data_IF_650154755136
#
_entry.id   IF_650154755136
#
_cell.length_a   1.000
_cell.length_b   1.000
_cell.length_c   1.000
_cell.angle_alpha   90.00
_cell.angle_beta   90.00
_cell.angle_gamma   90.00
#
_symmetry.space_group_name_H-M   'P 1'
#
loop_
_entity.id
_entity.type
_entity.pdbx_description
1 polymer ?
#
# COMPACT_ATOMS: atom_id res chain seq x y z
N UNK A 1 5.33 42.37 73.55
CA UNK A 1 6.42 41.13 73.09
C UNK A 1 5.70 40.50 71.77
N UNK A 2 6.29 41.53 70.90
CA UNK A 2 5.81 40.50 69.39
C UNK A 2 7.35 40.35 69.15
N UNK A 3 6.88 38.61 68.70
CA UNK A 3 7.98 38.17 68.10
C UNK A 3 7.63 37.75 66.57
N UNK A 4 8.69 38.12 65.35
CA UNK A 4 8.72 38.17 64.23
C UNK A 4 9.07 36.79 63.78
N UNK A 5 8.29 36.24 63.08
CA UNK A 5 8.80 34.82 62.38
C UNK A 5 9.51 35.52 61.22
N UNK A 6 10.42 35.05 60.62
CA UNK A 6 11.17 35.03 59.17
C UNK A 6 10.81 33.66 57.90
N UNK A 7 9.88 34.12 57.38
CA UNK A 7 9.62 33.50 56.37
C UNK A 7 11.13 33.04 55.41
N UNK A 8 11.41 31.60 55.15
CA UNK A 8 12.50 31.58 53.98
C UNK A 8 11.83 31.05 53.10
N UNK A 9 12.10 31.86 52.19
CA UNK A 9 11.28 31.91 50.64
C UNK A 9 12.69 30.56 49.97
N UNK A 10 11.77 29.63 49.81
CA UNK A 10 12.50 28.52 48.91
C UNK A 10 12.09 28.97 47.76
N UNK A 11 13.89 29.28 46.61
CA UNK A 11 13.50 29.09 45.08
C UNK A 11 13.58 28.16 44.44
N UNK A 12 12.17 27.64 43.81
CA UNK A 12 11.93 26.40 43.20
C UNK A 12 12.53 27.23 41.65
N UNK A 13 13.41 26.75 41.53
CA UNK A 13 14.20 26.84 40.06
C UNK A 13 13.40 25.85 39.05
N UNK A 14 12.90 26.36 37.15
CA UNK A 14 12.30 25.54 37.19
C UNK A 14 13.53 24.53 36.51
N UNK A 15 12.89 23.18 36.32
CA UNK A 15 13.32 22.07 35.55
C UNK A 15 12.91 22.02 34.66
N UNK A 16 14.06 22.50 33.22
CA UNK A 16 13.75 22.49 31.97
C UNK A 16 14.09 21.19 31.53
N UNK A 17 12.77 20.00 31.36
CA UNK A 17 12.95 18.67 30.59
C UNK A 17 13.39 19.13 28.92
N UNK A 18 14.45 19.56 28.65
CA UNK A 18 14.39 19.12 27.27
C UNK A 18 14.56 18.04 27.03
N UNK A 19 13.13 18.37 25.85
CA UNK A 19 12.54 17.11 25.10
C UNK A 19 13.75 16.82 23.95
N UNK A 20 14.56 15.55 23.94
CA UNK A 20 15.40 15.96 22.92
C UNK A 20 14.80 15.08 21.82
N UNK A 21 14.16 15.93 20.90
CA UNK A 21 13.88 15.21 19.51
C UNK A 21 14.87 14.68 18.83
N UNK A 22 14.85 13.56 18.79
CA UNK A 22 15.47 12.61 18.41
C UNK A 22 14.73 12.40 16.62
N UNK A 23 15.62 14.03 16.06
CA UNK A 23 15.43 14.02 14.64
C UNK A 23 15.98 12.59 13.85
N UNK A 24 15.39 11.74 13.60
CA UNK A 24 15.65 10.72 12.55
C UNK A 24 17.27 11.61 11.73
N UNK A 25 18.49 11.05 11.79
CA UNK A 25 19.50 12.15 11.12
C UNK A 25 19.52 11.31 10.09
N UNK A 26 19.22 11.87 8.71
CA UNK A 26 19.15 11.54 7.73
C UNK A 26 21.01 11.54 6.64
N UNK A 27 21.18 10.09 6.96
CA UNK A 27 22.60 9.61 6.28
C UNK A 27 22.46 9.99 4.89
N UNK A 28 23.51 10.93 4.28
CA UNK A 28 23.58 11.05 2.71
C UNK A 28 24.73 9.75 2.80
N UNK A 29 24.52 8.71 1.58
CA UNK A 29 25.69 7.77 1.10
C UNK A 29 25.73 8.33 -0.27
N UNK A 30 27.21 7.30 -0.87
CA UNK A 30 27.12 7.45 -2.10
C UNK A 30 26.92 6.35 -2.78
N UNK A 31 26.70 6.13 -4.30
CA UNK A 31 26.68 4.91 -5.05
C UNK A 31 27.06 4.22 -4.76
N UNK A 32 28.22 4.03 -4.31
CA UNK A 32 29.34 3.05 -4.56
C UNK A 32 29.16 1.98 -2.83
N UNK A 33 28.19 3.05 -1.97
CA UNK A 33 27.78 2.35 -0.66
C UNK A 33 27.15 1.54 -0.70
N UNK A 34 25.97 1.28 -2.30
CA UNK A 34 24.56 0.85 -2.30
C UNK A 34 25.23 -0.64 -2.67
N UNK A 35 24.98 -1.69 -1.86
CA UNK A 35 25.27 -3.04 -2.42
C UNK A 35 24.66 -3.14 -3.86
N UNK A 36 25.18 -3.74 -4.55
CA UNK A 36 24.73 -4.58 -6.10
C UNK A 36 24.04 -3.32 -7.21
N UNK A 37 24.27 -2.14 -6.72
CA UNK A 37 24.39 -0.51 -7.46
C UNK A 37 24.72 -0.53 -8.87
N UNK A 38 25.66 -1.02 -9.14
CA UNK A 38 26.45 -1.53 -10.35
C UNK A 38 26.14 -2.54 -11.35
N UNK A 39 25.10 -3.37 -10.83
CA UNK A 39 24.62 -4.79 -11.29
C UNK A 39 23.11 -4.46 -11.78
N UNK A 40 22.55 -3.40 -11.31
CA UNK A 40 21.24 -3.55 -11.61
C UNK A 40 20.92 -2.48 -12.89
N UNK A 41 19.88 -2.99 -13.69
CA UNK A 41 19.02 -2.72 -14.58
C UNK A 41 18.58 -0.99 -14.64
N UNK A 42 19.08 -0.19 -14.97
CA UNK A 42 19.19 0.77 -14.33
C UNK A 42 18.13 1.55 -15.37
N UNK A 43 18.02 1.19 -16.50
CA UNK A 43 17.36 1.51 -17.87
C UNK A 43 15.61 1.09 -17.54
N UNK A 44 15.46 -0.06 -17.25
CA UNK A 44 14.21 -0.68 -16.20
C UNK A 44 13.94 0.33 -15.61
N UNK A 45 14.62 0.60 -14.39
CA UNK A 45 14.59 1.90 -13.77
C UNK A 45 14.00 3.44 -14.33
N UNK A 46 14.24 3.59 -15.02
CA UNK A 46 14.49 4.90 -15.91
C UNK A 46 13.30 4.75 -16.55
N UNK A 47 12.29 3.74 -17.37
CA UNK A 47 11.94 3.34 -17.66
C UNK A 47 10.50 3.55 -16.76
N UNK A 48 10.24 3.52 -16.03
CA UNK A 48 9.59 3.84 -14.81
C UNK A 48 9.80 4.97 -14.36
N UNK A 49 10.36 5.46 -14.07
CA UNK A 49 10.81 6.91 -13.90
C UNK A 49 10.19 7.84 -15.10
N UNK A 50 10.07 7.22 -15.88
CA UNK A 50 9.82 8.30 -17.26
C UNK A 50 7.99 8.37 -17.47
N UNK A 51 8.26 6.85 -17.35
CA UNK A 51 6.36 6.92 -16.99
C UNK A 51 5.50 7.77 -15.96
N UNK A 52 6.57 7.92 -14.85
CA UNK A 52 6.08 8.53 -13.91
C UNK A 52 6.26 10.02 -13.87
N UNK A 53 6.73 10.71 -14.97
CA UNK A 53 6.75 12.25 -15.05
C UNK A 53 5.71 12.88 -14.92
N UNK A 54 4.39 12.27 -16.14
CA UNK A 54 3.50 13.18 -16.10
C UNK A 54 2.49 13.77 -15.07
N UNK A 55 2.98 12.83 -13.75
CA UNK A 55 1.95 13.02 -12.80
C UNK A 55 2.80 13.98 -11.39
N UNK A 56 3.96 14.16 -12.33
CA UNK A 56 5.38 15.26 -11.01
C UNK A 56 4.78 16.33 -11.37
N UNK A 57 4.11 17.52 -10.45
CA UNK A 57 3.59 19.06 -10.65
C UNK A 57 4.34 19.88 -9.73
N UNK A 58 5.54 19.33 -9.23
CA UNK A 58 6.39 19.77 -8.54
C UNK A 58 7.42 20.32 -9.24
N UNK A 59 7.52 22.12 -9.77
CA UNK A 59 8.38 21.99 -10.66
C UNK A 59 9.95 22.08 -10.77
N UNK A 60 10.55 21.41 -9.14
CA UNK A 60 11.93 20.71 -9.64
C UNK A 60 12.24 19.29 -10.75
N UNK A 61 10.95 18.93 -10.67
CA UNK A 61 11.29 17.42 -10.98
C UNK A 61 10.99 17.86 -12.24
N UNK A 62 10.90 19.10 -13.37
CA UNK A 62 10.34 19.44 -14.84
C UNK A 62 11.72 19.51 -15.37
N UNK A 63 12.68 19.83 -14.87
CA UNK A 63 14.15 19.88 -15.89
C UNK A 63 14.64 18.47 -15.41
N UNK A 64 14.64 17.50 -14.45
CA UNK A 64 15.06 15.83 -14.61
C UNK A 64 14.28 15.05 -15.52
N UNK A 65 13.32 15.41 -15.67
CA UNK A 65 11.91 14.62 -16.45
C UNK A 65 12.23 14.78 -18.12
N UNK A 66 12.70 16.44 -18.34
CA UNK A 66 12.93 16.55 -19.71
C UNK A 66 14.50 15.40 -20.27
N UNK A 67 15.41 15.77 -18.76
CA UNK A 67 16.69 14.69 -19.69
C UNK A 67 16.44 13.02 -19.85
N UNK A 68 15.29 12.59 -19.08
CA UNK A 68 15.44 11.49 -18.84
C UNK A 68 15.57 10.72 -20.04
N UNK A 69 14.67 10.72 -21.02
CA UNK A 69 14.29 10.28 -22.53
C UNK A 69 15.91 10.27 -22.94
N UNK A 70 16.74 11.27 -22.68
CA UNK A 70 18.01 11.09 -23.51
C UNK A 70 18.94 10.35 -22.78
N UNK A 71 18.99 9.65 -21.77
CA UNK A 71 19.16 9.09 -21.15
C UNK A 71 19.53 7.17 -21.54
N UNK A 72 18.17 6.98 -21.98
CA UNK A 72 17.20 5.80 -22.53
C UNK A 72 18.62 5.19 -23.36
N UNK A 73 19.50 5.87 -23.86
CA UNK A 73 20.23 5.38 -24.99
C UNK A 73 20.96 4.06 -24.70
N UNK A 74 21.57 3.77 -23.17
CA UNK A 74 22.48 2.51 -22.81
C UNK A 74 22.27 2.55 -21.24
N UNK A 75 22.05 1.09 -20.34
CA UNK A 75 22.30 1.43 -19.20
C UNK A 75 23.02 2.41 -18.57
N UNK A 76 24.29 2.14 -18.57
CA UNK A 76 25.28 3.09 -18.39
C UNK A 76 24.85 4.69 -17.95
N UNK A 77 24.05 4.81 -19.53
CA UNK A 77 23.47 6.37 -19.44
C UNK A 77 22.43 6.05 -18.64
N UNK A 78 21.53 5.45 -18.41
CA UNK A 78 20.59 5.64 -17.53
C UNK A 78 21.09 5.37 -16.18
N UNK A 79 22.26 4.99 -15.67
CA UNK A 79 23.00 5.13 -14.80
C UNK A 79 23.46 6.05 -14.05
N UNK A 80 24.06 7.12 -15.20
CA UNK A 80 25.06 8.23 -15.03
C UNK A 80 23.85 9.01 -14.78
N UNK A 81 22.75 8.73 -15.15
CA UNK A 81 21.54 9.86 -15.60
C UNK A 81 21.00 9.70 -13.41
N UNK A 82 20.84 8.94 -13.11
CA UNK A 82 20.63 8.61 -11.16
C UNK A 82 21.83 9.26 -10.93
N UNK A 83 23.03 8.70 -11.17
CA UNK A 83 24.32 9.09 -10.61
C UNK A 83 24.63 10.72 -10.24
N UNK A 84 23.98 11.58 -10.78
CA UNK A 84 24.47 13.30 -11.70
C UNK A 84 23.20 13.95 -11.12
N UNK A 85 22.26 13.19 -10.72
CA UNK A 85 21.11 14.21 -10.51
C UNK A 85 20.25 13.86 -9.01
N UNK A 86 20.72 12.62 -9.11
CA UNK A 86 20.26 12.38 -7.27
C UNK A 86 21.35 12.23 -6.67
N UNK A 87 20.96 11.99 -4.72
CA UNK A 87 21.58 11.69 -3.73
C UNK A 87 20.94 10.42 -3.10
N UNK A 88 21.68 9.40 -2.89
CA UNK A 88 21.38 9.02 -1.97
C UNK A 88 21.47 8.97 -0.23
N UNK A 89 19.77 8.42 0.32
CA UNK A 89 19.84 9.17 1.21
C UNK A 89 18.72 7.73 2.25
N UNK A 90 19.78 7.90 3.25
CA UNK A 90 18.78 6.31 4.32
C UNK A 90 17.68 6.62 4.71
N UNK A 91 16.53 6.60 4.64
CA UNK A 91 15.53 6.29 5.25
C UNK A 91 15.40 5.35 6.57
N UNK A 92 14.99 6.10 7.70
CA UNK A 92 14.87 5.54 8.77
C UNK A 92 16.00 4.53 9.31
N UNK A 93 16.06 3.90 10.30
CA UNK A 93 17.39 3.07 10.85
C UNK A 93 16.49 1.62 10.62
N UNK A 94 18.01 0.49 10.06
CA UNK A 94 17.48 -0.79 9.43
C UNK A 94 17.03 -1.70 10.65
N UNK A 95 16.10 -2.42 10.73
CA UNK A 95 15.82 -2.94 9.36
C UNK A 95 14.57 -2.59 9.30
N UNK A 96 14.05 -2.17 7.76
CA UNK A 96 12.30 -2.01 7.74
C UNK A 96 11.93 -3.15 6.98
N UNK A 97 10.88 -2.77 7.41
CA UNK A 97 9.58 -3.84 6.69
C UNK A 97 9.25 -3.78 5.70
N UNK A 98 9.28 -4.58 4.51
CA UNK A 98 8.59 -4.43 3.20
C UNK A 98 7.80 -5.86 3.21
N UNK A 99 6.88 -5.59 2.52
CA UNK A 99 5.98 -5.97 1.84
C UNK A 99 5.64 -6.32 0.19
N UNK A 100 5.13 -7.55 -0.03
CA UNK A 100 5.00 -7.51 -1.62
C UNK A 100 3.50 -7.43 -1.93
N UNK A 101 3.22 -6.57 -2.62
CA UNK A 101 1.71 -6.53 -3.90
C UNK A 101 1.50 -7.61 -4.70
N UNK A 102 0.63 -8.13 -4.91
CA UNK A 102 -0.08 -8.82 -6.37
C UNK A 102 -1.18 -8.23 -6.36
N UNK A 103 -1.44 -8.50 -7.88
CA UNK A 103 -2.47 -8.19 -8.43
C UNK A 103 -3.38 -9.82 -8.46
N UNK A 104 -4.17 -9.87 -7.65
CA UNK A 104 -4.82 -11.77 -7.85
C UNK A 104 -5.69 -11.61 -8.90
N UNK A 105 -5.66 -12.51 -9.23
CA UNK A 105 -6.28 -13.09 -10.53
C UNK A 105 -7.77 -13.95 -9.92
N UNK A 106 -8.98 -14.04 -10.17
CA UNK A 106 -9.78 -14.34 -9.02
C UNK A 106 -10.97 -15.14 -10.17
N UNK A 107 -11.93 -16.36 -9.80
CA UNK A 107 -12.65 -16.69 -10.73
C UNK A 107 -13.99 -15.85 -10.55
N UNK A 108 -14.52 -15.51 -11.15
CA UNK A 108 -16.25 -14.56 -10.88
C UNK A 108 -17.06 -14.49 -12.17
N UNK A 109 -18.03 -14.23 -12.33
CA UNK A 109 -19.40 -13.50 -13.10
C UNK A 109 -19.61 -12.37 -12.91
N UNK A 110 -20.28 -11.87 -14.24
CA UNK A 110 -20.75 -10.37 -14.41
C UNK A 110 -21.79 -10.97 -13.57
N UNK A 111 -22.69 -11.77 -13.76
CA UNK A 111 -24.02 -11.67 -12.69
C UNK A 111 -24.05 -12.67 -11.58
N UNK A 112 -24.79 -12.69 -10.54
CA UNK A 112 -25.18 -13.41 -9.47
C UNK A 112 -25.61 -15.11 -10.21
N UNK A 113 -25.14 -16.07 -9.40
CA UNK A 113 -25.61 -17.66 -9.68
C UNK A 113 -25.20 -17.89 -8.24
N UNK A 114 -26.09 -19.47 -8.33
CA UNK A 114 -25.15 -20.00 -6.88
C UNK A 114 -24.05 -20.54 -7.07
N UNK A 115 -23.19 -20.63 -7.93
CA UNK A 115 -21.48 -20.64 -7.47
C UNK A 115 -20.84 -19.20 -7.38
N UNK A 116 -21.28 -18.25 -7.85
CA UNK A 116 -20.58 -16.24 -7.58
C UNK A 116 -21.98 -15.77 -7.00
N UNK A 117 -21.33 -16.04 -5.78
CA UNK A 117 -22.89 -15.52 -4.85
C UNK A 117 -22.20 -14.07 -4.13
N UNK A 118 -21.22 -13.92 -4.12
CA UNK A 118 -20.87 -12.99 -3.14
C UNK A 118 -20.03 -11.78 -4.63
N UNK A 119 -20.80 -10.85 -4.16
CA UNK A 119 -19.72 -9.16 -4.95
C UNK A 119 -19.03 -8.58 -4.44
N UNK A 120 -18.43 -7.86 -5.37
CA UNK A 120 -17.67 -6.59 -5.31
C UNK A 120 -17.93 -5.58 -5.70
N UNK A 121 -18.47 -3.89 -4.93
CA UNK A 121 -19.08 -3.29 -5.02
C UNK A 121 -18.46 -2.04 -5.73
N UNK A 122 -19.19 -1.28 -6.68
CA UNK A 122 -18.79 0.49 -6.58
C UNK A 122 -19.23 0.93 -5.62
N UNK A 123 -18.60 2.10 -5.53
CA UNK A 123 -18.57 3.23 -4.38
C UNK A 123 -20.14 4.20 -4.96
N UNK A 124 -21.08 4.12 -3.69
CA UNK A 124 -22.26 4.76 -3.76
C UNK A 124 -21.85 5.75 -3.39
N UNK A 125 -22.72 7.07 -3.88
CA UNK A 125 -22.49 8.52 -3.68
C UNK A 125 -22.32 8.72 -2.30
N UNK A 126 -23.26 8.51 -1.70
CA UNK A 126 -22.98 9.00 -0.37
C UNK A 126 -21.79 8.36 0.81
N UNK A 127 -20.91 7.78 -0.49
CA UNK A 127 -19.29 7.56 0.80
C UNK A 127 -18.28 8.86 -0.20
N UNK A 128 -18.18 8.98 0.95
CA UNK A 128 -17.36 10.86 0.76
C UNK A 128 -15.60 10.30 1.18
N UNK A 129 -14.61 10.72 0.66
CA UNK A 129 -13.48 11.01 0.97
C UNK A 129 -13.13 11.37 2.19
N UNK A 130 -12.09 10.54 3.05
CA UNK A 130 -12.23 10.97 4.52
C UNK A 130 -13.03 10.97 5.94
N UNK A 131 -14.28 11.02 5.42
CA UNK A 131 -15.40 10.63 6.17
C UNK A 131 -15.67 9.10 6.29
N UNK A 132 -16.13 8.85 7.47
CA UNK A 132 -16.75 7.74 8.11
C UNK A 132 -18.10 7.27 7.37
N UNK A 133 -18.41 6.05 7.06
CA UNK A 133 -19.56 5.47 6.87
C UNK A 133 -19.91 5.15 7.91
N UNK A 134 -20.59 3.42 7.04
CA UNK A 134 -20.77 2.27 7.70
C UNK A 134 -19.45 1.23 8.05
N UNK A 135 -19.43 0.88 9.00
CA UNK A 135 -18.48 -0.33 8.89
C UNK A 135 -18.87 -1.64 8.11
N UNK A 136 -17.79 -2.32 7.71
CA UNK A 136 -18.48 -3.51 7.31
C UNK A 136 -19.28 -4.52 7.99
N UNK A 137 -19.14 -4.15 9.42
CA UNK A 137 -20.53 -5.37 9.70
C UNK A 137 -21.61 -4.56 9.39
N UNK A 138 -22.32 -3.49 9.89
CA UNK A 138 -22.98 -2.38 9.19
C UNK A 138 -23.45 -3.05 7.88
N UNK A 139 -22.54 -2.78 7.13
CA UNK A 139 -23.09 -2.44 5.65
C UNK A 139 -23.34 -4.32 5.30
N UNK A 140 -22.84 -4.97 5.98
CA UNK A 140 -23.42 -6.69 5.48
C UNK A 140 -24.12 -7.31 5.84
N UNK A 141 -24.87 -6.66 7.20
CA UNK A 141 -25.68 -7.23 8.19
C UNK A 141 -27.08 -6.03 7.71
N UNK A 142 -27.05 -4.82 7.08
CA UNK A 142 -27.99 -4.34 6.93
C UNK A 142 -28.60 -4.38 5.15
N UNK A 143 -27.22 -5.06 4.42
CA UNK A 143 -27.62 -5.11 3.40
C UNK A 143 -27.69 -3.70 2.00
N UNK A 144 -27.28 -2.74 2.68
CA UNK A 144 -27.30 -1.46 1.96
C UNK A 144 -26.85 -1.20 0.81
N UNK A 145 -26.74 -2.23 0.52
CA UNK A 145 -25.73 -2.05 -1.03
C UNK A 145 -26.65 -3.18 -1.77
N UNK A 146 -27.40 -3.75 -1.52
CA UNK A 146 -28.15 -4.67 -2.31
C UNK A 146 -28.77 -4.14 -3.09
N UNK A 147 -29.41 -4.50 -4.06
CA UNK A 147 -30.33 -4.33 -5.32
C UNK A 147 -29.88 -2.91 -5.96
N UNK A 148 -28.82 -2.48 -5.48
CA UNK A 148 -28.72 -0.91 -5.99
C UNK A 148 -27.86 -0.31 -7.44
N UNK A 149 -27.31 -2.01 -8.40
CA UNK A 149 -26.83 -1.78 -9.64
C UNK A 149 -25.13 -1.19 -9.12
N UNK A 150 -24.84 -1.64 -8.20
CA UNK A 150 -23.68 -1.39 -7.48
C UNK A 150 -22.55 -2.52 -7.63
N UNK A 151 -22.80 -3.72 -8.12
CA UNK A 151 -21.73 -5.02 -8.26
C UNK A 151 -21.57 -4.87 -9.91
N UNK A 152 -19.84 -4.96 -9.35
CA UNK A 152 -19.07 -4.76 -10.29
C UNK A 152 -18.66 -6.17 -11.14
N UNK A 153 -18.86 -7.12 -10.05
CA UNK A 153 -18.60 -8.68 -10.30
C UNK A 153 -19.02 -9.45 -9.29
N UNK A 154 -19.05 -10.77 -9.18
CA UNK A 154 -19.58 -11.64 -8.12
C UNK A 154 -18.39 -12.79 -8.42
N UNK A 155 -17.87 -13.19 -7.02
CA UNK A 155 -16.65 -13.81 -6.88
C UNK A 155 -17.77 -15.26 -5.98
N UNK A 156 -17.32 -16.27 -6.16
CA UNK A 156 -17.29 -17.55 -5.35
C UNK A 156 -17.57 -17.65 -3.89
N UNK A 157 -16.41 -17.40 -3.40
CA UNK A 157 -16.16 -16.97 -2.08
C UNK A 157 -15.84 -15.68 -1.13
N UNK A 158 -16.20 -15.38 -0.54
CA UNK A 158 -16.44 -14.21 0.65
C UNK A 158 -15.06 -14.15 1.40
N UNK A 159 -14.26 -15.26 1.61
CA UNK A 159 -12.63 -14.96 2.04
C UNK A 159 -11.92 -13.86 0.59
N UNK A 160 -12.33 -14.64 -0.46
CA UNK A 160 -11.19 -13.86 -1.45
C UNK A 160 -11.56 -12.57 -1.73
N UNK A 161 -13.53 -12.07 -1.85
CA UNK A 161 -13.47 -11.00 -1.79
C UNK A 161 -12.92 -10.35 -0.95
N UNK A 162 -13.05 -10.64 0.13
CA UNK A 162 -12.26 -9.96 1.57
C UNK A 162 -10.66 -9.75 1.25
N UNK A 163 -10.24 -10.76 1.06
CA UNK A 163 -8.58 -10.18 0.31
C UNK A 163 -8.46 -9.42 -0.95
N UNK A 164 -8.94 -8.97 -1.55
CA UNK A 164 -8.98 -8.32 -2.81
C UNK A 164 -9.16 -6.67 -2.27
N UNK A 165 -10.00 -6.43 -1.43
CA UNK A 165 -10.63 -5.85 -0.58
C UNK A 165 -8.95 -5.10 -0.13
N UNK A 166 -8.66 -5.69 0.43
CA UNK A 166 -7.25 -5.60 1.31
C UNK A 166 -6.14 -5.25 0.04
N UNK A 167 -6.01 -5.76 -1.00
CA UNK A 167 -5.42 -5.68 -2.05
C UNK A 167 -5.67 -4.53 -2.98
N UNK A 168 -6.45 -4.24 -2.56
CA UNK A 168 -7.08 -2.87 -3.74
C UNK A 168 -7.75 -3.01 -4.96
N UNK A 169 -7.05 -3.85 -5.78
CA UNK A 169 -7.48 -4.23 -7.21
C UNK A 169 -7.37 -5.89 -7.14
N UNK A 170 -8.08 -6.18 -8.67
CA UNK A 170 -7.44 -7.62 -8.74
C UNK A 170 -8.20 -7.68 -10.16
N UNK A 171 -7.63 -8.50 -10.91
CA UNK A 171 -8.28 -9.57 -12.15
C UNK A 171 -9.73 -10.48 -12.27
N UNK A 172 -10.76 -10.32 -12.16
CA UNK A 172 -11.61 -11.06 -12.43
C UNK A 172 -11.71 -12.12 -13.70
N UNK A 173 -11.63 -12.97 -13.72
CA UNK A 173 -11.93 -14.23 -15.25
C UNK A 173 -12.96 -14.54 -14.92
N UNK A 174 -14.11 -14.10 -16.10
CA UNK A 174 -15.46 -14.55 -16.65
C UNK A 174 -15.39 -16.06 -16.88
N UNK A 175 -16.56 -17.04 -17.31
CA UNK A 175 -16.38 -18.24 -17.42
C UNK A 175 -16.43 -17.99 -19.42
N UNK A 176 -16.42 -16.91 -19.76
CA UNK A 176 -16.15 -16.66 -21.44
C UNK A 176 -14.46 -16.33 -21.46
N UNK A 177 -13.94 -16.55 -20.72
CA UNK A 177 -12.75 -15.94 -20.72
C UNK A 177 -12.25 -14.66 -20.49
N UNK A 178 -13.18 -13.79 -20.93
CA UNK A 178 -12.81 -12.49 -20.43
C UNK A 178 -12.36 -11.46 -19.09
N UNK A 179 -11.92 -10.93 -19.71
CA UNK A 179 -11.30 -10.49 -17.74
C UNK A 179 -11.65 -9.39 -17.27
N UNK A 180 -12.17 -8.87 -16.19
CA UNK A 180 -12.62 -7.81 -15.66
C UNK A 180 -12.00 -7.40 -14.77
N UNK A 181 -11.29 -6.20 -14.78
CA UNK A 181 -10.15 -5.32 -13.69
C UNK A 181 -10.84 -4.71 -13.04
N UNK A 182 -10.59 -4.78 -11.93
CA UNK A 182 -11.25 -3.92 -10.90
C UNK A 182 -9.89 -3.49 -10.28
N UNK A 183 -10.00 -1.86 -9.98
CA UNK A 183 -8.90 -1.22 -9.23
C UNK A 183 -9.79 -0.46 -7.87
N UNK A 184 -9.02 0.34 -7.49
CA UNK A 184 -9.42 1.21 -6.23
C UNK A 184 -10.52 2.34 -6.55
N UNK A 185 -10.98 2.40 -5.55
CA UNK A 185 -12.34 3.60 -5.65
C UNK A 185 -12.66 3.84 -4.33
N UNK A 186 -12.53 3.71 -3.35
CA UNK A 186 -12.46 4.31 -2.60
C UNK A 186 -12.66 3.42 -0.70
N UNK A 187 -13.13 3.83 0.27
CA UNK A 187 -13.27 3.13 1.40
C UNK A 187 -14.32 3.68 2.05
N UNK A 188 -15.16 3.34 2.98
CA UNK A 188 -16.26 3.59 4.27
C UNK A 188 -15.50 4.43 5.36
N UNK A 189 -13.96 4.85 5.15
CA UNK A 189 -13.30 5.99 6.09
C UNK A 189 -12.66 5.27 7.39
N UNK A 190 -12.90 4.06 7.62
CA UNK A 190 -11.94 2.59 9.05
C UNK A 190 -11.13 2.59 8.97
N UNK A 191 -9.76 2.62 9.33
CA UNK A 191 -8.52 1.98 9.29
C UNK A 191 -9.11 0.32 9.90
N UNK A 192 -7.51 -0.28 8.62
CA UNK A 192 -7.61 -1.15 8.75
C UNK A 192 -7.53 -1.75 10.12
N UNK A 193 -8.32 -3.35 10.38
CA UNK A 193 -7.82 -3.99 11.07
C UNK A 193 -7.56 -5.39 11.25
N UNK A 194 -6.42 -5.61 11.71
CA UNK A 194 -5.67 -7.04 11.30
C UNK A 194 -6.57 -8.06 11.65
N UNK A 195 -6.98 -8.90 10.87
CA UNK A 195 -7.46 -10.55 11.31
C UNK A 195 -6.92 -11.57 11.44
N UNK A 196 -5.60 -11.15 10.78
CA UNK A 196 -4.10 -12.41 11.41
C UNK A 196 -4.05 -12.08 12.87
N UNK A 197 -3.75 -10.64 13.58
CA UNK A 197 -3.74 -10.19 14.62
C UNK A 197 -5.00 -11.12 15.89
N UNK A 198 -6.06 -10.71 15.02
CA UNK A 198 -7.20 -10.86 15.89
C UNK A 198 -6.66 -12.75 16.00
N UNK A 199 -6.56 -13.45 14.98
CA UNK A 199 -6.45 -14.86 15.28
C UNK A 199 -5.12 -15.52 16.14
N UNK A 200 -4.02 -14.69 16.36
CA UNK A 200 -3.04 -14.21 17.28
C UNK A 200 -3.67 -14.38 18.86
N UNK A 201 -4.27 -13.46 18.68
CA UNK A 201 -5.37 -12.81 20.03
C UNK A 201 -5.95 -13.46 20.77
N UNK A 202 -6.74 -14.51 19.96
CA UNK A 202 -7.89 -15.25 20.44
C UNK A 202 -6.71 -16.47 20.65
N UNK A 203 -5.38 -16.94 20.34
CA UNK A 203 -4.82 -18.19 21.23
C UNK A 203 -5.00 -19.26 19.85
N UNK A 204 -5.81 -18.96 18.56
CA UNK A 204 -6.00 -20.06 17.25
C UNK A 204 -4.79 -20.16 16.31
N UNK A 205 -3.31 -19.41 16.93
CA UNK A 205 -2.16 -19.43 16.07
C UNK A 205 -1.32 -18.49 16.40
N UNK A 206 0.31 -19.15 16.53
CA UNK A 206 1.16 -18.45 17.00
C UNK A 206 1.64 -16.98 15.31
N UNK A 207 2.47 -16.17 16.32
CA UNK A 207 2.51 -14.95 15.28
C UNK A 207 3.04 -15.41 13.54
N UNK A 208 4.04 -16.48 14.03
CA UNK A 208 4.68 -17.19 12.94
C UNK A 208 4.31 -18.28 12.16
N UNK A 209 2.95 -18.57 12.60
CA UNK A 209 2.39 -19.49 11.39
C UNK A 209 0.93 -18.69 10.45
N UNK A 210 0.94 -17.22 11.01
CA UNK A 210 0.13 -16.31 10.05
C UNK A 210 0.33 -16.12 9.00
N UNK A 211 -0.28 -16.44 7.60
CA UNK A 211 -0.06 -15.91 6.41
C UNK A 211 -1.60 -15.58 5.95
N UNK A 212 -1.99 -14.89 4.70
CA UNK A 212 -2.91 -14.87 4.12
C UNK A 212 -3.70 -16.40 3.53
N UNK A 213 -2.65 -17.01 3.34
CA UNK A 213 -2.92 -18.70 3.14
C UNK A 213 -3.90 -18.98 4.14
N UNK A 214 -2.96 -19.02 5.57
CA UNK A 214 -3.45 -19.72 6.62
C UNK A 214 -4.44 -19.50 7.11
N UNK A 215 -5.00 -18.17 7.04
CA UNK A 215 -6.12 -17.36 7.29
C UNK A 215 -7.26 -17.59 6.40
N UNK A 216 -6.80 -17.41 4.90
CA UNK A 216 -8.28 -18.01 4.26
C UNK A 216 -8.64 -19.06 4.22
N UNK A 217 -7.79 -20.52 4.57
CA UNK A 217 -8.11 -21.85 4.85
C UNK A 217 -8.72 -22.11 6.01
N UNK A 218 -8.35 -21.10 7.03
CA UNK A 218 -8.90 -21.07 8.67
C UNK A 218 -10.60 -20.84 8.16
N UNK A 219 -10.86 -19.67 7.27
CA UNK A 219 -12.29 -19.25 7.50
C UNK A 219 -12.98 -20.10 6.57
N UNK A 220 -12.32 -20.69 5.63
CA UNK A 220 -13.00 -21.79 4.81
C UNK A 220 -13.16 -22.77 5.86
N UNK A 221 -12.77 -23.23 6.69
CA UNK A 221 -12.77 -24.41 7.73
C UNK A 221 -13.95 -24.27 8.61
N UNK A 222 -13.84 -22.93 8.39
CA UNK A 222 -14.80 -22.60 10.03
C UNK A 222 -15.57 -20.79 9.63
N UNK A 223 -16.71 -21.82 8.79
CA UNK A 223 -17.17 -20.85 7.84
C UNK A 223 -18.43 -19.27 8.73
N UNK A 224 -18.81 -20.13 10.02
CA UNK A 224 -19.46 -19.12 11.30
C UNK A 224 -18.23 -17.96 12.18
N UNK A 225 -17.69 -18.63 12.73
CA UNK A 225 -16.58 -18.06 12.68
C UNK A 225 -15.47 -17.56 11.75
N UNK A 226 -15.01 -17.73 10.65
CA UNK A 226 -14.57 -17.08 9.93
C UNK A 226 -15.48 -15.70 9.73
N UNK A 227 -16.36 -15.58 9.25
CA UNK A 227 -17.56 -14.44 9.03
C UNK A 227 -17.43 -13.56 10.09
N UNK A 228 -17.29 -13.92 11.32
CA UNK A 228 -17.18 -12.82 12.40
C UNK A 228 -15.45 -12.47 12.80
N UNK A 229 -14.90 -13.20 12.31
CA UNK A 229 -13.35 -12.51 12.00
C UNK A 229 -12.92 -11.75 10.52
N UNK A 230 -13.65 -12.14 9.77
CA UNK A 230 -13.75 -11.07 8.70
C UNK A 230 -14.19 -9.69 9.31
N UNK A 231 -15.29 -9.65 9.80
CA UNK A 231 -16.32 -8.43 10.47
C UNK A 231 -15.54 -7.49 11.47
N UNK A 232 -14.18 -8.35 12.13
CA UNK A 232 -13.49 -7.46 12.93
C UNK A 232 -12.39 -6.25 12.38
N UNK A 233 -12.50 -6.76 11.15
CA UNK A 233 -12.30 -5.51 10.08
C UNK A 233 -13.20 -4.06 9.88
N UNK A 234 -13.25 -3.39 10.49
CA UNK A 234 -13.97 -2.33 9.99
C UNK A 234 -14.16 -1.93 8.74
N UNK A 235 -12.95 -1.35 7.79
CA UNK A 235 -12.76 -1.28 7.04
C UNK A 235 -13.24 -2.18 5.59
N UNK A 236 -13.74 -1.26 4.37
CA UNK A 236 -14.39 -1.65 3.40
C UNK A 236 -14.41 -1.07 2.24
N UNK A 237 -13.43 -1.61 0.96
CA UNK A 237 -13.15 -1.16 -0.03
C UNK A 237 -14.40 -1.21 -1.05
N UNK A 238 -14.03 -0.05 -1.77
CA UNK A 238 -15.12 -0.08 -2.89
C UNK A 238 -14.65 -0.10 -4.41
N UNK A 239 -14.95 -0.42 -5.28
CA UNK A 239 -13.97 -0.62 -6.55
C UNK A 239 -14.37 0.00 -7.52
N UNK A 240 -13.60 0.49 -8.95
CA UNK A 240 -14.00 0.72 -10.23
C UNK A 240 -13.60 0.06 -11.29
N UNK A 241 -14.32 -0.48 -12.26
CA UNK A 241 -13.74 -0.95 -13.95
C UNK A 241 -12.52 -0.27 -14.18
N UNK A 242 -12.00 -0.79 -14.86
CA UNK A 242 -10.40 -0.74 -15.33
C UNK A 242 -10.54 -1.45 -17.11
N UNK A 243 -11.43 -0.73 -17.76
CA UNK A 243 -11.77 -0.96 -19.41
C UNK A 243 -10.93 -1.02 -19.71
N UNK A 244 -10.23 0.11 -20.09
CA UNK A 244 -9.39 0.67 -20.67
C UNK A 244 -7.72 0.45 -20.31
N UNK A 245 -7.66 -0.63 -19.15
CA UNK A 245 -5.93 -0.66 -18.63
C UNK A 245 -5.52 -1.97 -19.49
N UNK A 246 -4.72 -1.61 -20.10
CA UNK A 246 -3.97 -2.88 -21.29
C UNK A 246 -4.06 -4.07 -20.03
N UNK A 247 -4.32 -5.32 -20.62
CA UNK A 247 -3.55 -6.35 -19.99
C UNK A 247 -2.33 -6.63 -19.61
N UNK A 248 -1.22 -6.22 -20.05
CA UNK A 248 -0.08 -6.24 -19.88
C UNK A 248 0.44 -5.18 -18.46
N UNK A 249 -0.40 -4.59 -18.31
CA UNK A 249 -0.13 -3.36 -17.19
C UNK A 249 -0.40 -3.78 -16.19
N UNK A 250 0.43 -3.43 -14.82
CA UNK A 250 0.19 -3.60 -13.76
C UNK A 250 -1.49 -2.95 -13.53
N UNK A 251 -1.83 -2.99 -11.93
CA UNK A 251 -2.79 -2.09 -11.29
C UNK A 251 -2.47 -0.80 -11.26
N UNK A 252 -3.53 0.11 -11.04
CA UNK A 252 -2.53 1.52 -11.00
C UNK A 252 -2.52 1.96 -9.40
N UNK A 253 -1.19 2.46 -9.52
CA UNK A 253 -0.73 3.06 -8.38
C UNK A 253 -1.64 4.21 -7.55
N UNK A 254 -0.78 4.68 -6.25
CA UNK A 254 -1.45 5.97 -5.80
C UNK A 254 -1.71 7.18 -6.67
N UNK A 255 -0.34 7.40 -7.56
CA UNK A 255 -0.17 8.22 -8.53
C UNK A 255 -0.87 7.95 -10.18
N UNK A 256 -1.98 7.27 -9.42
CA UNK A 256 -3.12 7.35 -10.88
C UNK A 256 -2.66 6.47 -12.33
N UNK A 257 -1.33 6.38 -12.21
CA UNK A 257 -0.96 5.36 -13.31
C UNK A 257 -0.24 3.73 -12.43
N UNK A 258 -0.17 3.06 -14.25
CA UNK A 258 0.02 1.72 -13.90
C UNK A 258 1.80 1.21 -12.45
N UNK A 259 1.45 0.38 -11.91
CA UNK A 259 2.66 -0.20 -11.76
C UNK A 259 3.24 -1.12 -12.46
N UNK A 260 4.90 -0.75 -12.12
CA UNK A 260 5.64 -1.35 -12.87
C UNK A 260 6.15 -2.70 -12.01
N UNK A 261 6.08 -3.96 -12.58
CA UNK A 261 6.80 -5.28 -11.46
C UNK A 261 7.66 -4.83 -11.27
N UNK A 262 8.62 -4.97 -10.23
CA UNK A 262 9.69 -4.84 -9.66
C UNK A 262 10.96 -3.91 -10.23
N UNK A 263 9.76 -2.76 -10.04
CA UNK A 263 10.29 -1.27 -10.52
C UNK A 263 9.44 -0.23 -9.77
N UNK A 264 7.73 -0.71 -9.35
CA UNK A 264 7.37 0.11 -8.75
C UNK A 264 7.49 0.45 -6.64
N UNK A 265 7.39 1.02 -6.15
CA UNK A 265 7.35 0.44 -4.59
C UNK A 265 6.13 1.46 -4.13
N UNK A 266 5.62 0.85 -3.50
CA UNK A 266 4.49 1.68 -2.60
C UNK A 266 5.16 2.51 -1.13
N UNK A 267 5.03 4.00 -0.94
CA UNK A 267 5.86 4.13 -0.13
C UNK A 267 4.55 5.43 0.97
N UNK A 268 4.97 5.14 2.16
CA UNK A 268 4.26 6.55 2.41
C UNK A 268 4.89 7.77 2.18
N UNK A 269 4.25 8.59 2.01
CA UNK A 269 4.62 10.11 0.97
C UNK A 269 4.86 11.04 2.30
N UNK A 270 4.67 10.50 3.53
CA UNK A 270 5.28 11.62 4.91
C UNK A 270 6.91 11.33 4.98
N UNK A 271 7.31 10.16 4.60
CA UNK A 271 8.54 9.43 4.29
C UNK A 271 9.47 9.64 3.16
N UNK A 272 8.60 9.32 1.73
CA UNK A 272 9.29 9.22 0.79
C UNK A 272 8.72 9.80 -0.39
N UNK A 273 8.83 10.65 -0.93
CA UNK A 273 8.10 11.56 -2.02
C UNK A 273 7.99 10.75 -3.30
N UNK A 274 6.58 10.91 -3.73
CA UNK A 274 6.38 10.12 -4.90
C UNK A 274 6.41 10.28 -6.17
N UNK A 275 7.48 9.58 -7.07
CA UNK A 275 8.53 9.55 -8.04
C UNK A 275 9.68 9.77 -7.82
N UNK A 276 10.20 9.77 -6.29
CA UNK A 276 11.19 9.33 -5.85
C UNK A 276 12.04 8.14 -6.27
N UNK A 277 13.23 8.02 -7.19
CA UNK A 277 14.03 6.79 -7.48
C UNK A 277 14.41 6.37 -5.94
N UNK A 278 14.24 5.04 -5.39
CA UNK A 278 14.38 4.45 -3.97
C UNK A 278 15.62 3.13 -4.48
N UNK A 279 16.17 2.90 -4.12
CA UNK A 279 17.17 2.02 -3.88
C UNK A 279 16.44 1.00 -2.85
N UNK A 280 16.83 -0.36 -3.26
CA UNK A 280 15.88 -1.29 -1.83
C UNK A 280 16.77 -2.13 -2.01
N UNK A 281 17.07 -2.89 -0.44
CA UNK A 281 18.12 -3.57 -0.30
C UNK A 281 17.65 -4.66 0.83
N UNK A 282 16.91 -5.83 0.01
CA UNK A 282 16.52 -6.89 1.08
C UNK A 282 17.89 -8.41 1.39
N UNK A 283 17.65 -8.58 2.12
CA UNK A 283 19.05 -9.45 2.71
C UNK A 283 17.36 -10.86 2.84
N UNK A 284 18.35 -12.21 3.11
CA UNK A 284 17.48 -13.19 3.26
C UNK A 284 17.08 -14.04 2.41
N UNK A 285 16.23 -15.48 2.23
CA UNK A 285 15.57 -15.69 1.38
C UNK A 285 15.01 -14.99 0.11
N UNK A 286 15.76 -15.19 -1.17
CA UNK A 286 15.50 -14.02 -2.67
C UNK A 286 15.68 -12.84 -2.01
N UNK A 287 17.48 -12.67 -2.17
CA UNK A 287 17.68 -11.09 -2.12
C UNK A 287 17.55 -10.54 -2.53
N UNK A 288 16.86 -9.00 -2.73
CA UNK A 288 17.04 -7.46 -3.81
C UNK A 288 17.69 -7.11 -3.23
N UNK A 289 18.21 -6.22 -4.88
CA UNK A 289 18.93 -5.17 -4.64
C UNK A 289 18.46 -4.22 -6.10
N UNK A 290 17.83 -3.29 -5.75
CA UNK A 290 17.08 -3.15 -7.08
C UNK A 290 16.60 -1.72 -7.20
N UNK A 291 16.51 -0.40 -8.07
CA UNK A 291 16.21 0.57 -7.69
C UNK A 291 15.03 0.48 -8.29
N UNK A 292 14.25 1.04 -7.92
CA UNK A 292 12.72 1.43 -7.92
C UNK A 292 11.88 2.61 -7.73
N UNK A 293 10.76 3.25 -8.32
CA UNK A 293 10.43 4.49 -8.31
C UNK A 293 9.33 4.66 -7.38
N UNK A 294 8.81 5.29 -6.68
CA UNK A 294 7.80 5.75 -5.55
C UNK A 294 6.88 6.10 -6.71
N UNK A 295 5.45 4.99 -6.14
CA UNK A 295 4.28 5.27 -6.82
C UNK A 295 2.94 4.78 -6.35
#
# INVERSE_FOLDING_TARGET
MRVAARLRSLALGPLLVGLAMTGASAQVLRFSDLEGWAADDHRAALATFIDTCPQLNDPDWSPICRLAPDAMTSDAAARSFFELLFRPVQIGDPPALFTGYYEPELEGAAQRSARFAYPIYARPDEVQDGERWLSRLEIEQSGVLRNRGLEIAWLEDPVDVFFLQIQGSGRIRLPNGSIIRAGYDGRNGYAYRSVGRELVRQGIFMPSQVSAQVIKNWVRDNPDAGRVLLQHNPSFIFFRRLPDLPPEKGPIGAMGRSVTTMRSLAVDPEYTQLGAPVWLEKDGQNPLRRLMVAQ
#
